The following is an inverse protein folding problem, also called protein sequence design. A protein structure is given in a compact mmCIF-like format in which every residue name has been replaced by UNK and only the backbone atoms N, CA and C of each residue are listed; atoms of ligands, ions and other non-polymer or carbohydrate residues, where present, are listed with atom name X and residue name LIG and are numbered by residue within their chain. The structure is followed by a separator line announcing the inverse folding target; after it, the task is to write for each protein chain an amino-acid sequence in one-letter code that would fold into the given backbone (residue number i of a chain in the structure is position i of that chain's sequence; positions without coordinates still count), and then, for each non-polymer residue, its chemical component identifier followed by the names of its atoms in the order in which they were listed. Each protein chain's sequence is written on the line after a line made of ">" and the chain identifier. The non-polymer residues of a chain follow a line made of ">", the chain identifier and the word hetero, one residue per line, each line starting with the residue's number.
data_IF_639639791646
#
_entry.id   IF_639639791646
#
_cell.length_a   1.000
_cell.length_b   1.000
_cell.length_c   1.000
_cell.angle_alpha   90.00
_cell.angle_beta   90.00
_cell.angle_gamma   90.00
#
_symmetry.space_group_name_H-M   'P 1'
#
loop_
_entity.id
_entity.type
_entity.pdbx_description
1 polymer ?
#
# COMPACT_ATOMS: atom_id res chain seq x y z
N UNK A 1 -46.85 43.35 -36.75
CA UNK A 1 -46.60 41.79 -36.10
C UNK A 1 -46.47 42.32 -34.97
N UNK A 2 -47.80 41.76 -33.95
CA UNK A 2 -47.70 42.17 -32.78
C UNK A 2 -46.88 41.23 -31.62
N UNK A 3 -46.02 42.45 -30.96
CA UNK A 3 -44.72 41.88 -30.31
C UNK A 3 -45.29 40.65 -29.27
N UNK A 4 -46.27 40.49 -28.75
CA UNK A 4 -47.19 40.10 -27.61
C UNK A 4 -47.38 38.42 -28.33
N UNK A 5 -47.51 38.65 -29.20
CA UNK A 5 -47.68 37.18 -30.20
C UNK A 5 -45.91 36.51 -30.71
N UNK A 6 -44.92 37.31 -30.67
CA UNK A 6 -44.04 36.95 -30.90
C UNK A 6 -43.39 36.21 -29.76
N UNK A 7 -44.00 37.03 -28.51
CA UNK A 7 -43.50 36.21 -26.66
C UNK A 7 -44.07 35.09 -27.03
N UNK A 8 -45.57 35.04 -27.19
CA UNK A 8 -45.59 33.60 -26.53
C UNK A 8 -45.60 32.73 -27.53
N UNK A 9 -44.98 32.71 -28.80
CA UNK A 9 -44.18 31.85 -29.92
C UNK A 9 -43.03 31.22 -29.38
N UNK A 10 -42.43 32.23 -28.77
CA UNK A 10 -40.90 32.07 -28.15
C UNK A 10 -40.97 31.24 -27.17
N UNK A 11 -42.12 31.60 -26.37
CA UNK A 11 -42.09 30.72 -24.84
C UNK A 11 -42.82 28.99 -25.39
N UNK A 12 -43.28 28.92 -26.09
CA UNK A 12 -44.27 27.90 -26.71
C UNK A 12 -42.95 26.79 -27.89
N UNK A 13 -42.14 27.44 -27.78
CA UNK A 13 -40.70 26.87 -28.50
C UNK A 13 -39.86 26.15 -27.39
N UNK A 14 -39.80 26.92 -26.28
CA UNK A 14 -38.83 26.77 -25.05
C UNK A 14 -39.20 25.68 -24.52
N UNK A 15 -40.73 24.82 -24.49
CA UNK A 15 -40.97 23.65 -23.83
C UNK A 15 -40.82 22.58 -24.63
N UNK A 16 -40.09 22.39 -25.82
CA UNK A 16 -39.69 21.02 -26.39
C UNK A 16 -38.83 20.46 -25.38
N UNK A 17 -39.74 19.28 -25.30
CA UNK A 17 -39.32 17.79 -24.21
C UNK A 17 -37.40 17.64 -24.56
N UNK A 18 -36.51 18.18 -23.91
CA UNK A 18 -35.13 17.08 -24.64
C UNK A 18 -35.63 15.71 -24.58
N UNK A 19 -35.61 14.79 -25.57
CA UNK A 19 -35.58 13.86 -25.50
C UNK A 19 -34.26 13.51 -24.93
N UNK A 20 -34.41 13.07 -23.70
CA UNK A 20 -32.74 12.68 -23.20
C UNK A 20 -32.55 11.15 -23.74
N UNK A 21 -32.33 10.80 -24.74
CA UNK A 21 -31.32 9.38 -25.46
C UNK A 21 -30.66 8.83 -24.22
N UNK A 22 -32.35 8.35 -23.36
CA UNK A 22 -31.82 7.09 -22.39
C UNK A 22 -30.77 5.88 -22.77
N UNK A 23 -29.86 5.98 -23.03
CA UNK A 23 -29.01 4.56 -22.89
C UNK A 23 -29.98 3.43 -22.59
N UNK A 24 -30.26 2.48 -23.30
CA UNK A 24 -30.94 0.82 -23.63
C UNK A 24 -29.51 0.11 -22.94
N UNK A 25 -29.46 -0.66 -21.72
CA UNK A 25 -28.61 -1.52 -21.27
C UNK A 25 -28.97 -2.38 -21.12
N UNK A 26 -28.28 -3.51 -22.20
CA UNK A 26 -28.15 -4.83 -22.18
C UNK A 26 -27.60 -5.36 -20.90
N UNK A 27 -28.56 -7.07 -21.11
CA UNK A 27 -27.81 -7.65 -19.74
C UNK A 27 -26.50 -7.37 -19.80
N UNK A 28 -25.86 -7.55 -20.74
CA UNK A 28 -24.46 -7.61 -21.02
C UNK A 28 -23.26 -6.44 -20.21
N UNK A 29 -23.97 -5.09 -21.14
CA UNK A 29 -23.60 -3.94 -20.19
C UNK A 29 -24.09 -3.79 -18.95
N UNK A 30 -24.75 -4.43 -18.26
CA UNK A 30 -24.94 -4.27 -16.88
C UNK A 30 -23.76 -4.58 -16.45
N UNK A 31 -24.00 -6.65 -16.56
CA UNK A 31 -23.12 -7.31 -16.22
C UNK A 31 -21.45 -6.38 -16.45
N UNK A 32 -20.92 -6.00 -17.18
CA UNK A 32 -19.90 -5.69 -17.77
C UNK A 32 -19.39 -4.36 -16.70
N UNK A 33 -20.43 -3.30 -16.57
CA UNK A 33 -20.60 -2.36 -15.74
C UNK A 33 -20.35 -2.62 -14.27
N UNK A 34 -21.09 -3.65 -14.12
CA UNK A 34 -20.81 -4.22 -12.50
C UNK A 34 -19.51 -4.48 -11.94
N UNK A 35 -19.19 -5.36 -12.75
CA UNK A 35 -17.70 -6.29 -12.92
C UNK A 35 -16.49 -5.36 -12.29
N UNK A 36 -16.71 -3.76 -13.56
CA UNK A 36 -15.73 -2.95 -13.66
C UNK A 36 -15.84 -2.08 -12.18
N UNK A 37 -17.22 -1.54 -11.70
CA UNK A 37 -17.28 -0.78 -11.00
C UNK A 37 -17.70 -1.22 -9.35
N UNK A 38 -17.87 -2.37 -9.37
CA UNK A 38 -18.59 -2.94 -8.31
C UNK A 38 -17.23 -3.17 -6.68
N UNK A 39 -17.72 -2.19 -5.71
CA UNK A 39 -16.73 -2.36 -4.51
C UNK A 39 -16.42 -2.90 -4.05
N UNK A 40 -17.34 -4.31 -3.81
CA UNK A 40 -16.97 -5.78 -3.41
C UNK A 40 -15.80 -6.49 -3.85
N UNK A 41 -16.46 -6.16 -5.21
CA UNK A 41 -15.31 -7.43 -6.23
C UNK A 41 -14.13 -6.39 -6.50
N UNK A 42 -13.90 -5.19 -6.54
CA UNK A 42 -12.85 -4.57 -6.19
C UNK A 42 -11.75 -4.41 -4.75
N UNK A 43 -12.65 -4.78 -3.70
CA UNK A 43 -12.06 -5.51 -2.25
C UNK A 43 -11.35 -6.74 -2.51
N UNK A 44 -12.08 -7.52 -3.19
CA UNK A 44 -11.79 -9.08 -3.32
C UNK A 44 -10.13 -8.93 -3.83
N UNK A 45 -10.59 -7.86 -5.23
CA UNK A 45 -9.10 -8.20 -5.82
C UNK A 45 -8.08 -7.63 -5.63
N UNK A 46 -7.81 -6.42 -4.59
CA UNK A 46 -7.20 -6.11 -3.93
C UNK A 46 -6.44 -7.40 -2.54
N UNK A 47 -7.30 -7.50 -2.01
CA UNK A 47 -7.18 -8.99 -1.16
C UNK A 47 -6.53 -9.98 -1.91
N UNK A 48 -6.68 -10.37 -2.94
CA UNK A 48 -5.85 -11.68 -3.82
C UNK A 48 -4.35 -11.06 -3.96
N UNK A 49 -4.19 -9.45 -4.54
CA UNK A 49 -3.17 -8.79 -4.38
C UNK A 49 -2.30 -8.85 -3.61
N UNK A 50 -2.71 -8.69 -1.99
CA UNK A 50 -2.32 -8.70 -0.84
C UNK A 50 -1.59 -9.83 -0.24
N UNK A 51 -2.35 -11.02 -0.70
CA UNK A 51 -1.67 -12.58 -0.48
C UNK A 51 -1.00 -13.01 -1.15
N UNK A 52 -0.55 -12.35 -2.57
CA UNK A 52 0.17 -12.70 -3.29
C UNK A 52 1.83 -12.03 -3.13
N UNK A 53 1.20 -10.67 -2.39
CA UNK A 53 2.77 -9.95 -1.81
C UNK A 53 3.26 -10.56 -0.26
N UNK A 54 2.22 -10.89 0.18
CA UNK A 54 2.51 -12.53 1.70
C UNK A 54 3.47 -13.05 0.90
N UNK A 55 2.96 -13.84 -0.10
CA UNK A 55 3.72 -15.24 -0.65
C UNK A 55 5.18 -14.53 -1.21
N UNK A 56 5.64 -13.29 -1.33
CA UNK A 56 6.89 -12.79 -1.49
C UNK A 56 7.52 -12.47 -0.45
N UNK A 57 7.09 -11.58 0.58
CA UNK A 57 7.14 -11.96 1.90
C UNK A 57 7.91 -12.98 2.61
N UNK A 58 7.09 -13.97 2.38
CA UNK A 58 7.03 -15.40 3.12
C UNK A 58 8.61 -15.97 2.42
N UNK A 59 8.34 -15.58 1.24
CA UNK A 59 10.17 -15.87 0.10
C UNK A 59 11.07 -15.44 0.89
N UNK A 60 11.15 -13.94 0.75
CA UNK A 60 12.48 -12.99 1.43
C UNK A 60 12.59 -13.96 2.79
N UNK A 61 12.12 -14.41 3.89
CA UNK A 61 12.20 -14.92 5.15
C UNK A 61 13.09 -15.87 5.18
N UNK A 62 13.36 -16.71 4.13
CA UNK A 62 13.98 -17.61 3.46
C UNK A 62 15.33 -16.83 2.98
N UNK A 63 15.93 -15.57 2.71
CA UNK A 63 16.86 -14.84 2.86
C UNK A 63 17.21 -14.03 3.66
N UNK A 64 19.13 -14.37 3.77
CA UNK A 64 19.77 -13.41 4.99
C UNK A 64 19.12 -11.98 4.91
N UNK A 65 18.67 -11.38 5.93
CA UNK A 65 18.49 -9.92 6.13
C UNK A 65 19.74 -8.85 6.28
N UNK A 66 20.27 -7.99 5.91
CA UNK A 66 21.34 -7.08 6.11
C UNK A 66 20.85 -5.63 6.84
N UNK A 67 20.80 -5.19 7.78
CA UNK A 67 20.62 -4.27 8.39
C UNK A 67 21.60 -3.36 8.67
N UNK A 68 21.80 -1.66 8.49
CA UNK A 68 22.98 -1.17 8.90
C UNK A 68 22.22 -0.03 9.63
N UNK A 69 23.11 0.43 10.96
CA UNK A 69 22.82 1.25 11.61
C UNK A 69 23.59 2.12 11.79
N UNK A 70 23.23 3.55 12.56
CA UNK A 70 24.13 4.56 12.87
C UNK A 70 23.93 5.20 13.85
N UNK A 71 24.48 5.42 14.68
CA UNK A 71 24.02 6.40 15.51
C UNK A 71 25.06 7.56 16.07
N UNK A 72 24.90 8.91 15.71
CA UNK A 72 25.88 9.72 15.86
C UNK A 72 25.55 10.71 17.67
N UNK A 73 26.36 10.86 18.08
CA UNK A 73 25.82 11.71 19.32
C UNK A 73 26.98 12.98 19.52
N UNK A 74 26.23 14.03 19.63
CA UNK A 74 27.19 15.22 20.18
C UNK A 74 26.86 16.02 21.32
N UNK A 75 27.78 15.61 22.19
CA UNK A 75 27.56 16.24 23.80
C UNK A 75 28.37 17.55 23.87
N UNK A 76 27.54 18.38 24.17
CA UNK A 76 28.13 19.90 24.39
C UNK A 76 28.76 19.80 25.70
N UNK A 77 29.54 19.90 26.43
CA UNK A 77 29.91 20.39 27.82
C UNK A 77 30.62 22.38 28.42
N UNK A 78 29.61 22.83 28.45
CA UNK A 78 30.14 24.33 28.51
C UNK A 78 31.43 24.32 29.74
N UNK A 79 31.61 23.20 30.85
CA UNK A 79 32.50 23.43 31.50
C UNK A 79 32.88 22.02 31.85
N UNK A 80 34.46 21.92 30.46
CA UNK A 80 34.83 20.60 30.98
C UNK A 80 35.43 20.56 32.16
N UNK A 81 35.80 19.54 32.64
CA UNK A 81 36.70 19.47 33.68
C UNK A 81 37.98 18.80 33.45
N UNK A 82 39.17 19.64 33.63
CA UNK A 82 40.48 19.63 33.09
C UNK A 82 41.12 18.02 33.62
N UNK A 83 40.29 17.30 34.26
CA UNK A 83 41.12 16.17 35.40
C UNK A 83 41.04 14.65 34.41
N UNK A 84 40.62 15.16 33.02
CA UNK A 84 41.00 13.84 31.88
C UNK A 84 42.33 13.90 31.47
N UNK A 85 43.23 13.55 32.17
CA UNK A 85 44.90 13.41 31.53
C UNK A 85 44.75 11.94 31.34
N UNK A 86 44.94 11.89 29.24
CA UNK A 86 44.79 10.49 28.66
C UNK A 86 46.73 10.46 28.68
N UNK A 87 47.34 9.36 29.34
CA UNK A 87 49.01 9.49 29.29
C UNK A 87 48.67 8.19 27.71
N UNK A 88 49.26 8.86 26.79
CA UNK A 88 49.45 8.33 25.55
C UNK A 88 51.02 8.22 25.27
N UNK A 89 51.83 7.12 25.02
CA UNK A 89 53.18 6.86 24.91
C UNK A 89 54.30 8.01 25.88
N UNK A 90 53.72 8.35 26.77
CA UNK A 90 54.60 8.93 27.75
C UNK A 90 54.25 10.72 27.60
N UNK A 91 53.40 10.79 27.30
CA UNK A 91 52.63 12.49 27.11
C UNK A 91 51.44 12.50 27.44
N UNK A 92 50.85 13.52 28.34
CA UNK A 92 49.33 13.70 29.13
C UNK A 92 49.09 14.51 27.98
N UNK A 93 48.35 14.37 27.50
CA UNK A 93 47.33 14.95 26.76
C UNK A 93 45.97 15.27 27.46
N UNK A 94 45.97 16.63 27.65
CA UNK A 94 44.90 17.45 28.29
C UNK A 94 43.95 18.25 27.27
N UNK A 95 42.89 17.17 26.82
CA UNK A 95 42.21 17.34 25.84
C UNK A 95 40.83 18.45 26.39
N UNK A 96 40.94 20.02 26.33
CA UNK A 96 39.95 20.14 26.76
C UNK A 96 38.53 20.87 26.14
N UNK A 97 38.29 19.57 25.29
CA UNK A 97 37.35 19.63 24.04
C UNK A 97 35.57 19.69 24.55
N UNK A 98 35.51 21.42 24.27
CA UNK A 98 33.84 21.85 25.01
C UNK A 98 32.55 20.52 24.07
N UNK A 99 33.27 19.91 22.97
CA UNK A 99 32.40 19.21 21.81
C UNK A 99 32.92 18.04 21.74
N UNK A 100 32.17 16.81 22.12
CA UNK A 100 32.63 15.25 22.12
C UNK A 100 31.00 15.57 20.71
N UNK A 101 31.92 14.45 19.65
CA UNK A 101 31.53 13.87 18.78
C UNK A 101 31.66 12.73 18.64
N UNK A 102 30.90 11.76 18.70
CA UNK A 102 31.03 10.07 18.68
C UNK A 102 30.09 9.61 17.77
N UNK A 103 30.67 9.09 16.83
CA UNK A 103 29.82 8.57 15.70
C UNK A 103 29.85 6.72 15.49
N UNK A 104 29.19 5.79 15.41
CA UNK A 104 29.01 4.48 15.94
C UNK A 104 27.89 3.86 14.08
N UNK A 105 28.77 3.15 13.37
CA UNK A 105 28.32 2.66 12.51
C UNK A 105 28.28 0.66 12.15
N UNK A 106 27.42 0.31 12.39
CA UNK A 106 27.29 -0.81 12.37
C UNK A 106 26.28 -1.63 11.27
N UNK A 107 26.66 -2.85 10.75
CA UNK A 107 26.20 -3.89 9.89
C UNK A 107 25.63 -5.08 10.22
N UNK A 108 24.63 -5.33 10.55
CA UNK A 108 24.21 -6.58 11.06
C UNK A 108 23.16 -7.34 10.10
N UNK A 109 23.93 -8.86 9.62
CA UNK A 109 23.36 -9.64 8.85
C UNK A 109 22.89 -10.98 9.74
N UNK A 110 20.90 -10.93 9.40
CA UNK A 110 21.12 -12.26 10.64
C UNK A 110 20.58 -13.13 9.11
N UNK A 111 20.71 -14.45 9.69
CA UNK A 111 20.35 -15.50 8.69
C UNK A 111 19.74 -16.53 9.25
N UNK A 112 18.79 -17.07 9.30
CA UNK A 112 17.73 -18.33 9.70
C UNK A 112 18.50 -19.42 8.76
N UNK A 113 19.81 -20.45 9.02
CA UNK A 113 19.62 -21.64 8.40
C UNK A 113 18.73 -22.93 8.07
N UNK A 114 18.33 -22.69 9.64
CA UNK A 114 17.73 -23.89 9.84
C UNK A 114 16.43 -23.59 11.29
N UNK A 115 15.27 -23.69 11.04
CA UNK A 115 14.40 -23.10 12.28
C UNK A 115 13.44 -24.70 12.09
N UNK A 116 13.45 -25.36 11.64
CA UNK A 116 12.59 -27.23 11.94
C UNK A 116 11.58 -26.88 10.62
N UNK A 117 11.80 -26.48 9.28
CA UNK A 117 11.11 -26.11 8.34
C UNK A 117 10.04 -25.09 8.56
N UNK A 118 10.00 -24.55 9.67
CA UNK A 118 9.07 -23.42 9.69
C UNK A 118 8.78 -22.24 8.50
N UNK A 119 9.68 -22.24 8.28
CA UNK A 119 9.57 -20.65 6.70
C UNK A 119 9.36 -21.53 6.29
N UNK A 120 9.70 -22.56 5.39
CA UNK A 120 9.35 -23.24 4.32
C UNK A 120 7.67 -23.73 4.46
N UNK A 121 7.40 -24.10 5.65
CA UNK A 121 6.37 -24.52 5.33
C UNK A 121 5.15 -23.30 5.93
N UNK A 122 5.50 -22.43 5.76
CA UNK A 122 4.99 -20.57 6.80
C UNK A 122 5.14 -20.18 4.73
N UNK A 123 5.84 -20.31 4.12
CA UNK A 123 5.61 -20.64 2.63
C UNK A 123 4.40 -21.21 1.66
N UNK A 124 4.26 -22.06 1.97
CA UNK A 124 3.25 -22.90 1.83
C UNK A 124 2.29 -22.97 2.04
N UNK A 125 2.01 -22.55 2.93
CA UNK A 125 0.61 -21.75 3.70
C UNK A 125 0.41 -20.87 2.90
N UNK A 126 1.46 -19.50 2.69
CA UNK A 126 0.88 -18.10 2.26
C UNK A 126 0.36 -18.68 0.43
N UNK A 127 1.12 -19.84 -0.28
CA UNK A 127 0.65 -20.26 -1.38
C UNK A 127 -0.71 -20.88 -1.55
N UNK A 128 -1.37 -21.41 -0.62
CA UNK A 128 -2.55 -22.01 -0.45
C UNK A 128 -3.79 -20.88 -0.46
N UNK A 129 -3.29 -20.02 0.52
CA UNK A 129 -3.97 -18.49 1.17
C UNK A 129 -4.44 -17.44 -0.14
N UNK A 130 -2.85 -17.90 -0.98
CA UNK A 130 -3.20 -17.00 -1.92
C UNK A 130 -3.91 -17.25 -3.60
N UNK A 131 -4.48 -19.04 -3.89
CA UNK A 131 -4.60 -19.88 -4.69
C UNK A 131 -6.57 -19.25 -3.72
N UNK A 132 -6.74 -19.26 -2.49
CA UNK A 132 -7.99 -19.37 -1.94
C UNK A 132 -8.51 -18.10 -2.77
N UNK A 133 -7.84 -17.37 -2.53
CA UNK A 133 -8.14 -15.56 -2.27
C UNK A 133 -8.21 -15.33 -3.77
N UNK A 134 -7.42 -15.94 -4.81
CA UNK A 134 -7.57 -15.70 -6.22
C UNK A 134 -9.56 -16.50 -6.63
N UNK A 135 -10.11 -17.86 -6.14
CA UNK A 135 -10.98 -18.35 -6.08
C UNK A 135 -12.39 -17.56 -5.14
N UNK A 136 -11.78 -16.63 -4.30
CA UNK A 136 -13.12 -16.11 -3.76
C UNK A 136 -13.42 -14.88 -4.24
N UNK A 137 -11.94 -14.44 -4.85
CA UNK A 137 -12.20 -13.05 -6.18
C UNK A 137 -13.21 -13.41 -7.52
N UNK A 138 -12.81 -15.00 -7.86
CA UNK A 138 -13.67 -15.93 -8.98
C UNK A 138 -15.08 -16.09 -8.26
N UNK A 139 -15.16 -16.44 -7.65
CA UNK A 139 -16.86 -16.42 -6.64
C UNK A 139 -17.34 -15.40 -6.39
N UNK A 140 -16.82 -14.03 -5.97
CA UNK A 140 -17.14 -13.15 -6.22
C UNK A 140 -17.94 -12.81 -7.35
N UNK A 141 -17.21 -12.33 -8.36
CA UNK A 141 -17.60 -12.43 -9.83
C UNK A 141 -18.69 -12.87 -10.16
N UNK A 142 -18.59 -14.13 -9.99
CA UNK A 142 -19.67 -15.07 -10.87
C UNK A 142 -21.09 -15.12 -9.59
N UNK A 143 -21.44 -14.37 -8.06
CA UNK A 143 -22.21 -14.14 -8.09
C UNK A 143 -22.79 -12.96 -8.47
N UNK A 144 -21.47 -12.05 -8.15
CA UNK A 144 -22.41 -10.71 -9.15
C UNK A 144 -23.22 -10.96 -10.81
N UNK A 145 -22.98 -11.57 -11.13
CA UNK A 145 -23.13 -11.85 -12.80
C UNK A 145 -24.66 -12.70 -12.48
N UNK A 146 -24.86 -13.58 -11.54
CA UNK A 146 -25.95 -14.24 -11.36
C UNK A 146 -27.19 -13.37 -10.65
N UNK A 147 -26.72 -12.28 -9.54
CA UNK A 147 -27.82 -11.41 -8.86
C UNK A 147 -28.16 -10.63 -9.53
N UNK A 148 -26.96 -10.31 -11.02
CA UNK A 148 -27.54 -8.99 -12.33
C UNK A 148 -28.50 -10.12 -13.04
N UNK A 149 -28.73 -11.07 -13.44
CA UNK A 149 -29.16 -11.67 -14.59
C UNK A 149 -30.17 -11.88 -13.88
N UNK A 150 -30.67 -12.47 -12.11
CA UNK A 150 -32.09 -12.50 -11.48
C UNK A 150 -32.75 -11.39 -11.65
N UNK A 151 -32.21 -9.73 -11.55
CA UNK A 151 -32.49 -8.58 -11.60
C UNK A 151 -33.26 -7.85 -12.78
N UNK A 152 -32.43 -8.44 -13.68
CA UNK A 152 -32.77 -8.18 -14.93
C UNK A 152 -33.85 -8.60 -15.58
#
# INVERSE_FOLDING_TARGET
>A
MNTKKLFMMALFAASLPLHGWAKQWTLKDCIDYAIQNNISLQKTRLQMLSTKEDVKQAQAELLPSLSFSTSQNGNYNPWPETNRATVTNGYVETSVDKVYYNGSYGLNLNWTVWNGNRNRNQLKLEKITAEQAELDSATTANSIQEQIAQLY
#
